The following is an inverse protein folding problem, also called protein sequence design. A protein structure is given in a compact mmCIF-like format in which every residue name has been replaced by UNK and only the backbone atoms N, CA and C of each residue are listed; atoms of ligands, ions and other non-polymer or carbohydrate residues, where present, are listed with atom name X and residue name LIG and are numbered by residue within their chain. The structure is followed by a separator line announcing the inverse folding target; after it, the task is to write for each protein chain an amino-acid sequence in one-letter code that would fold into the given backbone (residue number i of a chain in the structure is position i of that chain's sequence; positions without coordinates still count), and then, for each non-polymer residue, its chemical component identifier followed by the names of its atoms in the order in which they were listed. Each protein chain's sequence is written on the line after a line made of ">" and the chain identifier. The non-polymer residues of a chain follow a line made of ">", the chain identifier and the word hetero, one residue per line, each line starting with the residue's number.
data_IF_767325040378
#
_entry.id   IF_767325040378
#
_cell.length_a   1.000
_cell.length_b   1.000
_cell.length_c   1.000
_cell.angle_alpha   90.00
_cell.angle_beta   90.00
_cell.angle_gamma   90.00
#
_symmetry.space_group_name_H-M   'P 1'
#
loop_
_entity.id
_entity.type
_entity.pdbx_description
1 polymer ?
#
# COMPACT_ATOMS: atom_id res chain seq x y z
N UNK A 1 -10.72 -14.89 -4.28
CA UNK A 1 -11.04 -15.73 -4.81
C UNK A 1 -9.88 -16.70 -4.86
N UNK A 2 -8.52 -16.23 -5.09
CA UNK A 2 -7.73 -17.15 -5.22
C UNK A 2 -6.89 -17.37 -3.48
N UNK A 3 -7.17 -16.44 -2.68
CA UNK A 3 -7.03 -16.32 -1.43
C UNK A 3 -7.49 -17.44 -0.60
N UNK A 4 -9.08 -17.57 -1.08
CA UNK A 4 -9.88 -18.41 -0.11
C UNK A 4 -9.90 -20.31 -0.47
N UNK A 5 -9.78 -19.71 -1.94
CA UNK A 5 -8.96 -21.40 -2.57
C UNK A 5 -8.38 -22.00 -1.93
N UNK A 6 -6.75 -21.31 -1.76
CA UNK A 6 -5.69 -21.61 -1.71
C UNK A 6 -5.90 -21.97 0.62
N UNK A 7 -6.49 -21.44 0.88
CA UNK A 7 -6.59 -21.41 1.88
C UNK A 7 -7.33 -22.61 2.40
N UNK A 8 -8.05 -23.02 1.22
CA UNK A 8 -9.20 -24.18 1.63
C UNK A 8 -8.11 -25.33 1.40
N UNK A 9 -7.51 -25.46 0.17
CA UNK A 9 -6.41 -26.57 -0.40
C UNK A 9 -5.30 -26.41 0.55
N UNK A 10 -4.67 -25.89 1.79
CA UNK A 10 -3.75 -25.72 2.20
C UNK A 10 -4.06 -26.39 3.69
N UNK A 11 -5.68 -26.30 3.91
CA UNK A 11 -6.36 -27.00 5.11
C UNK A 11 -6.03 -28.11 5.07
N UNK A 12 -6.96 -28.55 3.26
CA UNK A 12 -6.85 -30.01 3.07
C UNK A 12 -5.57 -30.98 3.18
N UNK A 13 -4.76 -30.04 2.91
CA UNK A 13 -2.81 -30.59 2.66
C UNK A 13 -2.40 -30.89 3.85
N UNK A 14 -3.05 -30.63 5.04
CA UNK A 14 -2.70 -30.77 6.65
C UNK A 14 -1.22 -29.43 7.01
N UNK A 15 -1.52 -28.28 5.92
CA UNK A 15 -0.68 -27.41 6.02
C UNK A 15 -0.55 -26.79 7.46
N UNK A 16 -1.81 -26.01 7.70
CA UNK A 16 -2.08 -25.49 9.54
C UNK A 16 -3.61 -26.26 10.11
N UNK A 17 -3.72 -25.78 11.46
CA UNK A 17 -4.67 -26.44 12.22
C UNK A 17 -5.66 -25.04 12.27
N UNK A 18 -6.49 -25.77 12.39
CA UNK A 18 -7.74 -24.91 13.28
C UNK A 18 -7.28 -23.90 14.68
N UNK A 19 -8.09 -22.58 14.20
CA UNK A 19 -8.14 -22.36 15.86
C UNK A 19 -8.47 -23.29 17.03
N UNK A 20 -7.79 -23.04 17.99
CA UNK A 20 -8.15 -23.47 19.53
C UNK A 20 -9.42 -22.65 19.81
N UNK A 21 -10.05 -21.42 19.44
CA UNK A 21 -11.02 -20.85 19.93
C UNK A 21 -12.68 -21.14 19.28
N UNK A 22 -12.34 -22.22 18.18
CA UNK A 22 -13.68 -22.77 17.63
C UNK A 22 -14.60 -23.74 18.46
N UNK A 23 -15.60 -23.27 18.13
CA UNK A 23 -16.74 -24.32 18.84
C UNK A 23 -16.56 -25.12 18.51
N UNK A 24 -17.32 -26.70 18.70
CA UNK A 24 -18.04 -27.98 17.85
C UNK A 24 -18.33 -27.61 17.01
N UNK A 25 -18.57 -28.50 15.82
CA UNK A 25 -19.54 -28.25 15.05
C UNK A 25 -20.69 -29.29 14.77
N UNK A 26 -21.49 -28.88 15.06
CA UNK A 26 -23.33 -29.83 14.56
C UNK A 26 -23.24 -30.50 13.53
N UNK A 27 -23.14 -31.72 13.18
CA UNK A 27 -23.82 -32.47 12.18
C UNK A 27 -24.63 -33.23 12.17
N UNK A 28 -25.66 -33.35 11.63
CA UNK A 28 -26.97 -34.25 11.52
C UNK A 28 -27.82 -34.53 13.33
N UNK A 29 -27.62 -33.44 14.62
CA UNK A 29 -27.51 -33.15 15.66
C UNK A 29 -26.40 -34.03 16.76
N UNK A 30 -25.35 -33.79 16.03
CA UNK A 30 -24.36 -35.02 16.89
C UNK A 30 -23.30 -33.66 16.82
N UNK A 31 -22.28 -33.50 17.71
CA UNK A 31 -21.42 -32.74 17.79
C UNK A 31 -19.92 -32.97 17.97
N UNK A 32 -19.16 -32.33 16.58
CA UNK A 32 -17.45 -32.71 16.74
C UNK A 32 -16.73 -31.91 16.90
N UNK A 33 -15.67 -32.38 17.79
CA UNK A 33 -14.68 -31.63 18.06
C UNK A 33 -13.44 -30.80 16.82
N UNK A 34 -13.73 -29.95 16.73
CA UNK A 34 -12.68 -29.17 15.31
C UNK A 34 -11.61 -28.74 15.62
N UNK A 35 -11.93 -27.90 17.25
CA UNK A 35 -10.77 -26.88 17.59
C UNK A 35 -9.15 -27.35 17.48
N UNK A 36 -8.17 -26.53 16.96
CA UNK A 36 -6.76 -26.69 17.33
C UNK A 36 -6.43 -28.02 16.26
N UNK A 37 -7.54 -28.58 15.19
CA UNK A 37 -7.24 -29.82 14.88
C UNK A 37 -6.66 -29.61 13.10
N UNK A 38 -6.12 -30.76 12.45
CA UNK A 38 -5.23 -30.65 11.08
C UNK A 38 -6.60 -31.18 10.45
N UNK A 39 -6.76 -31.11 9.29
CA UNK A 39 -7.91 -32.07 8.69
C UNK A 39 -7.63 -33.31 8.67
N UNK A 40 -6.69 -34.32 8.93
CA UNK A 40 -6.30 -35.89 9.01
C UNK A 40 -6.72 -36.28 10.10
N UNK A 41 -7.20 -35.17 11.01
CA UNK A 41 -7.53 -35.14 12.67
C UNK A 41 -8.91 -35.00 13.28
N UNK A 42 -9.57 -34.75 12.31
CA UNK A 42 -11.13 -34.53 12.03
C UNK A 42 -11.69 -35.98 12.12
N UNK A 43 -12.42 -35.87 12.84
CA UNK A 43 -13.67 -36.91 12.27
C UNK A 43 -13.74 -37.48 11.06
N UNK A 44 -13.99 -38.90 10.27
CA UNK A 44 -14.55 -38.93 9.13
C UNK A 44 -15.70 -38.43 8.73
N UNK A 45 -16.38 -38.32 9.40
CA UNK A 45 -17.60 -37.64 8.99
C UNK A 45 -17.59 -36.00 9.04
N UNK A 46 -16.70 -35.46 9.21
CA UNK A 46 -16.70 -33.99 9.38
C UNK A 46 -15.72 -34.07 7.63
N UNK A 47 -14.18 -35.04 7.83
CA UNK A 47 -13.56 -35.11 6.71
C UNK A 47 -14.91 -35.06 5.36
N UNK A 48 -15.93 -36.32 5.05
CA UNK A 48 -16.49 -36.36 4.39
C UNK A 48 -17.43 -34.90 4.03
N UNK A 49 -18.15 -34.37 4.59
CA UNK A 49 -18.76 -33.52 4.71
C UNK A 49 -17.86 -31.99 3.98
N UNK A 50 -16.92 -32.10 4.27
CA UNK A 50 -15.76 -31.34 3.81
C UNK A 50 -15.33 -31.42 2.17
N UNK A 51 -15.31 -32.88 2.12
CA UNK A 51 -14.65 -33.17 0.45
C UNK A 51 -16.02 -33.09 -0.26
N UNK A 52 -17.02 -33.21 0.57
CA UNK A 52 -18.59 -33.57 -0.45
C UNK A 52 -19.02 -31.93 -0.58
N UNK A 53 -18.34 -30.82 -0.52
CA UNK A 53 -18.24 -29.82 -0.33
C UNK A 53 -18.48 -29.33 -2.05
N UNK A 54 -19.28 -29.20 -2.72
CA UNK A 54 -19.08 -28.38 -4.06
C UNK A 54 -18.37 -27.30 -3.91
N UNK A 55 -17.14 -26.74 -4.92
CA UNK A 55 -17.49 -25.10 -4.97
C UNK A 55 -17.55 -24.82 -6.56
N UNK A 56 -18.65 -23.86 -6.49
CA UNK A 56 -19.04 -23.41 -7.59
C UNK A 56 -18.19 -22.34 -8.20
N UNK A 57 -17.72 -22.35 -8.94
CA UNK A 57 -16.61 -21.13 -10.28
C UNK A 57 -17.56 -21.00 -11.01
N UNK A 58 -17.30 -19.34 -11.37
CA UNK A 58 -18.51 -18.66 -11.94
C UNK A 58 -17.38 -18.08 -13.01
N UNK A 59 -16.89 -18.68 -14.23
CA UNK A 59 -15.81 -17.66 -15.02
C UNK A 59 -16.47 -16.60 -16.08
N UNK A 60 -16.04 -15.33 -16.00
CA UNK A 60 -16.20 -14.50 -16.83
C UNK A 60 -15.40 -14.55 -17.94
N UNK A 61 -15.72 -14.37 -19.36
CA UNK A 61 -15.02 -14.22 -20.67
C UNK A 61 -16.02 -12.75 -21.44
N UNK A 62 -14.65 -12.07 -21.63
CA UNK A 62 -14.98 -11.02 -22.43
C UNK A 62 -15.72 -9.74 -21.26
N UNK A 63 -15.57 -9.96 -19.85
CA UNK A 63 -15.37 -8.71 -19.70
C UNK A 63 -14.95 -7.09 -19.21
N UNK A 64 -15.44 -6.23 -18.98
CA UNK A 64 -14.55 -5.14 -19.34
C UNK A 64 -13.97 -4.95 -17.85
N UNK A 65 -13.17 -3.80 -17.61
CA UNK A 65 -12.73 -3.54 -15.89
C UNK A 65 -13.50 -3.02 -15.16
N UNK A 66 -14.80 -2.83 -15.84
CA UNK A 66 -15.66 -2.08 -15.36
C UNK A 66 -16.75 -2.41 -14.35
N UNK A 67 -17.03 -4.18 -15.48
CA UNK A 67 -17.79 -4.20 -14.86
C UNK A 67 -17.07 -5.62 -13.80
N UNK A 68 -15.73 -6.03 -13.53
CA UNK A 68 -14.89 -6.49 -13.05
C UNK A 68 -15.14 -5.89 -11.83
N UNK A 69 -14.97 -4.44 -11.65
CA UNK A 69 -15.04 -3.90 -10.43
C UNK A 69 -16.01 -3.68 -10.27
N UNK A 70 -17.16 -3.39 -10.29
CA UNK A 70 -18.60 -3.56 -9.80
C UNK A 70 -18.95 -4.99 -9.44
N UNK A 71 -18.55 -6.32 -10.06
CA UNK A 71 -18.79 -7.65 -9.82
C UNK A 71 -17.97 -7.73 -8.16
N UNK A 72 -16.58 -7.06 -8.67
CA UNK A 72 -15.96 -7.55 -7.08
C UNK A 72 -16.51 -6.75 -6.17
N UNK A 73 -16.99 -5.50 -6.05
CA UNK A 73 -17.58 -4.57 -4.64
C UNK A 73 -18.53 -5.30 -4.66
N UNK A 74 -19.70 -5.64 -5.40
CA UNK A 74 -20.96 -7.13 -4.99
C UNK A 74 -20.69 -8.10 -4.13
N UNK A 75 -19.84 -8.66 -4.32
CA UNK A 75 -19.10 -10.16 -3.55
C UNK A 75 -18.60 -9.33 -2.81
N UNK A 76 -18.10 -8.47 -2.36
CA UNK A 76 -17.61 -7.90 -1.21
C UNK A 76 -18.09 -7.61 -0.17
N UNK A 77 -19.91 -7.19 -0.57
CA UNK A 77 -20.76 -6.40 0.32
C UNK A 77 -20.49 -7.35 1.72
N UNK A 78 -20.34 -8.43 1.90
CA UNK A 78 -20.31 -8.74 3.03
C UNK A 78 -19.30 -8.65 3.91
N UNK A 79 -18.17 -7.97 3.53
CA UNK A 79 -17.07 -7.58 3.87
C UNK A 79 -16.34 -6.13 3.58
N UNK A 80 -16.17 -5.53 4.68
CA UNK A 80 -16.27 -3.97 4.68
C UNK A 80 -14.98 -3.88 3.63
N UNK A 81 -14.50 -3.74 2.34
CA UNK A 81 -12.95 -3.68 1.99
C UNK A 81 -12.36 -2.55 2.65
N UNK A 82 -11.44 -2.64 2.98
CA UNK A 82 -10.13 -1.62 3.59
C UNK A 82 -9.57 -0.40 2.39
N UNK A 83 -9.69 0.57 2.85
CA UNK A 83 -9.89 1.75 1.91
C UNK A 83 -8.26 1.48 1.13
N UNK A 84 -7.32 0.88 1.33
CA UNK A 84 -6.52 0.58 -0.02
C UNK A 84 -7.20 -0.78 -0.51
N UNK A 85 -7.63 -2.01 -0.57
CA UNK A 85 -8.45 -2.66 -1.30
C UNK A 85 -9.49 -1.43 -2.55
N UNK A 86 -10.39 -0.42 -1.60
CA UNK A 86 -11.20 0.58 -2.25
C UNK A 86 -10.69 1.29 -3.57
N UNK A 87 -8.81 1.65 -2.95
CA UNK A 87 -8.47 2.18 -3.70
C UNK A 87 -8.25 1.67 -5.29
N UNK A 88 -7.72 0.51 -5.06
CA UNK A 88 -7.32 -0.36 -6.35
C UNK A 88 -8.18 -0.08 -7.01
N UNK A 89 -9.76 -0.16 -6.61
CA UNK A 89 -10.88 -0.48 -7.69
C UNK A 89 -10.93 0.80 -8.62
N UNK A 90 -10.70 1.92 -8.43
CA UNK A 90 -11.07 3.33 -9.03
C UNK A 90 -9.41 3.28 -9.76
N UNK A 91 -8.66 2.84 -9.21
CA UNK A 91 -7.23 2.83 -10.30
C UNK A 91 -7.41 2.31 -11.93
N UNK A 92 -7.22 2.97 -13.13
CA UNK A 92 -7.35 2.55 -14.60
C UNK A 92 -6.10 1.49 -14.10
N UNK A 93 -6.45 0.83 -15.18
CA UNK A 93 -4.98 0.08 -15.75
C UNK A 93 -3.85 0.71 -15.60
N UNK A 94 -3.65 1.68 -16.28
CA UNK A 94 -2.20 2.46 -16.18
C UNK A 94 -1.68 2.95 -14.64
N UNK A 95 -2.91 3.47 -14.27
CA UNK A 95 -2.18 3.62 -12.84
C UNK A 95 -2.02 2.71 -11.80
N UNK A 96 -2.71 1.73 -12.31
CA UNK A 96 -2.57 0.18 -11.28
C UNK A 96 -0.93 -0.13 -11.81
N UNK A 97 -1.08 0.02 -12.67
CA UNK A 97 0.71 -0.93 -13.34
C UNK A 97 1.58 0.21 -12.56
N UNK A 98 1.62 1.84 -12.96
CA UNK A 98 2.63 2.31 -11.97
C UNK A 98 2.90 2.24 -11.00
N UNK A 99 1.64 2.12 -9.96
CA UNK A 99 1.73 2.29 -8.52
C UNK A 99 1.89 0.83 -8.24
N UNK A 100 2.04 -0.35 -8.78
CA UNK A 100 2.31 -1.74 -8.26
C UNK A 100 3.96 -1.59 -8.75
N UNK A 101 4.23 -1.25 -9.98
CA UNK A 101 5.97 -1.18 -10.69
C UNK A 101 6.65 -0.24 -9.53
N UNK A 102 6.15 0.82 -8.74
CA UNK A 102 7.04 1.47 -7.91
C UNK A 102 6.86 0.87 -6.41
N UNK A 103 5.73 0.12 -6.17
CA UNK A 103 5.31 -0.40 -4.51
C UNK A 103 6.40 -1.81 -4.72
N UNK A 104 6.63 -2.23 -5.65
CA UNK A 104 7.51 -3.79 -5.69
C UNK A 104 9.45 -3.05 -5.85
N UNK A 105 9.59 -2.02 -5.60
CA UNK A 105 10.97 -1.53 -5.46
C UNK A 105 11.34 -1.70 -3.71
N UNK A 106 12.77 -2.69 -4.32
CA UNK A 106 13.27 -3.01 -2.71
C UNK A 106 13.50 -1.91 -1.60
N UNK A 107 13.56 -0.90 -2.07
CA UNK A 107 13.44 0.59 -0.95
C UNK A 107 12.19 0.06 0.03
N UNK A 108 11.57 -0.43 -0.10
CA UNK A 108 10.19 -0.28 0.81
C UNK A 108 10.15 -1.64 1.44
N UNK A 109 11.19 -2.87 0.96
CA UNK A 109 11.18 -3.65 1.59
C UNK A 109 12.23 -3.55 2.58
N UNK A 110 13.64 -2.60 2.92
CA UNK A 110 14.36 -2.02 3.57
C UNK A 110 13.50 -1.29 4.98
N UNK A 111 12.18 -0.71 4.71
CA UNK A 111 11.78 0.59 5.49
C UNK A 111 10.29 -0.12 6.32
N UNK A 112 9.52 -1.34 5.55
CA UNK A 112 8.27 -1.53 5.43
C UNK A 112 8.53 -2.88 6.05
N UNK A 113 7.93 -3.07 7.39
CA UNK A 113 7.36 -4.66 8.14
C UNK A 113 6.74 -5.78 7.16
N UNK A 114 6.64 -6.80 6.70
CA UNK A 114 6.00 -7.72 6.47
C UNK A 114 4.41 -7.59 6.77
N UNK A 115 4.01 -6.89 8.02
CA UNK A 115 2.85 -6.81 8.69
C UNK A 115 2.59 -5.30 7.79
N UNK A 116 2.99 -4.55 7.60
CA UNK A 116 2.73 -3.09 6.69
C UNK A 116 2.10 -3.78 5.48
N UNK A 117 3.02 -5.01 4.20
CA UNK A 117 3.17 -4.81 3.36
C UNK A 117 1.71 -5.47 3.09
N UNK A 118 1.38 -6.58 4.14
CA UNK A 118 -0.05 -7.39 3.91
C UNK A 118 -1.04 -6.42 3.98
N UNK A 119 -0.87 -5.24 4.46
CA UNK A 119 -1.87 -4.26 4.46
C UNK A 119 -2.11 -2.82 3.22
N UNK A 120 -1.24 -3.76 2.07
CA UNK A 120 -0.57 -2.90 1.06
C UNK A 120 -0.27 -1.02 1.47
N UNK A 121 0.36 -0.90 2.16
CA UNK A 121 0.75 0.24 2.64
C UNK A 121 2.08 1.13 1.79
N UNK A 122 2.55 -0.43 1.42
CA UNK A 122 3.28 0.20 0.24
C UNK A 122 2.70 0.96 -0.72
N UNK A 123 1.86 0.78 -1.30
CA UNK A 123 1.28 0.85 -2.67
C UNK A 123 0.52 2.76 -1.94
N UNK A 124 -0.17 2.44 -0.86
CA UNK A 124 -0.52 3.83 -0.16
C UNK A 124 0.58 4.52 -0.10
N UNK A 125 1.67 4.58 0.22
CA UNK A 125 2.73 5.57 0.48
C UNK A 125 3.40 5.73 -1.32
N UNK A 126 3.04 4.83 -1.98
CA UNK A 126 3.40 5.54 -3.57
C UNK A 126 2.17 6.32 -3.95
N UNK A 127 1.16 6.40 -3.94
CA UNK A 127 0.32 7.15 -4.37
C UNK A 127 0.27 8.46 -3.45
N UNK A 128 1.16 8.38 -2.26
CA UNK A 128 1.00 9.75 -1.26
C UNK A 128 2.49 10.61 -1.80
N UNK A 129 3.43 9.42 -2.32
CA UNK A 129 4.48 10.45 -3.40
C UNK A 129 3.69 10.43 -4.71
N UNK A 130 3.37 9.92 -5.44
CA UNK A 130 2.70 10.95 -6.03
C UNK A 130 1.87 12.05 -6.53
N UNK A 131 1.30 12.05 -5.18
CA UNK A 131 0.03 13.55 -4.71
C UNK A 131 1.36 14.19 -4.23
N UNK A 132 2.93 14.33 -3.96
CA UNK A 132 3.59 14.86 -3.42
C UNK A 132 3.65 15.61 -5.03
N UNK A 133 5.06 15.11 -5.80
CA UNK A 133 4.97 15.39 -6.63
C UNK A 133 4.06 15.57 -7.54
N UNK A 134 3.12 15.83 -8.06
CA UNK A 134 1.47 16.54 -8.67
C UNK A 134 1.48 18.09 -7.87
N UNK A 135 1.70 18.11 -6.66
CA UNK A 135 1.34 19.32 -6.10
C UNK A 135 1.70 20.76 -6.49
N UNK A 136 0.77 21.14 -6.99
CA UNK A 136 1.11 22.62 -7.61
C UNK A 136 0.12 23.74 -7.03
N UNK A 137 0.31 24.75 -7.27
CA UNK A 137 -0.54 26.09 -6.94
C UNK A 137 -1.86 25.61 -7.77
N UNK A 138 -2.45 24.73 -8.68
CA UNK A 138 -3.73 24.91 -9.36
C UNK A 138 -4.34 23.65 -8.42
N UNK A 139 -3.40 22.18 -8.35
CA UNK A 139 -3.63 21.17 -7.82
C UNK A 139 -3.18 20.87 -6.21
N UNK A 140 -4.48 21.59 -5.54
CA UNK A 140 -3.94 21.29 -4.28
C UNK A 140 -4.19 20.05 -3.47
N UNK A 141 -3.44 19.21 -3.66
CA UNK A 141 -3.91 17.53 -2.98
C UNK A 141 -2.84 17.99 -1.56
N UNK A 142 -3.58 18.32 -0.29
CA UNK A 142 -2.99 18.62 0.80
C UNK A 142 -3.13 17.31 1.89
N UNK A 143 -3.91 16.54 1.45
CA UNK A 143 -3.92 15.26 2.97
C UNK A 143 -4.01 14.22 2.08
N UNK A 144 -3.41 13.02 3.22
CA UNK A 144 -3.51 11.69 2.80
C UNK A 144 -4.72 11.17 3.38
N UNK A 145 -6.13 11.45 3.82
CA UNK A 145 -7.24 11.25 4.14
C UNK A 145 -7.81 10.14 2.59
N UNK A 146 -8.32 9.49 3.15
CA UNK A 146 -8.68 8.07 1.55
C UNK A 146 -9.76 9.05 0.99
N UNK A 147 -10.53 10.04 1.18
CA UNK A 147 -11.61 10.69 0.27
C UNK A 147 -10.32 11.41 -0.53
N UNK A 148 -9.32 12.52 -0.02
CA UNK A 148 -8.31 12.98 -0.80
C UNK A 148 -7.47 11.93 -1.87
N UNK A 149 -6.91 11.13 -1.24
CA UNK A 149 -6.05 10.25 -1.84
C UNK A 149 -7.35 9.36 -3.28
N UNK A 150 -8.36 9.42 -3.04
CA UNK A 150 -9.47 8.20 -4.13
C UNK A 150 -9.30 9.90 -5.29
N UNK A 151 -9.93 10.79 -4.90
CA UNK A 151 -9.50 11.97 -5.99
C UNK A 151 -8.60 12.68 -6.57
N UNK A 152 -7.43 12.21 -5.74
CA UNK A 152 -6.55 12.03 -6.87
C UNK A 152 -6.12 10.72 -7.57
N UNK A 153 -6.40 9.96 -7.71
CA UNK A 153 -6.89 8.69 -8.33
C UNK A 153 -7.07 8.94 -9.42
N UNK A 154 -8.68 9.26 -9.28
CA UNK A 154 -9.66 9.84 -10.12
C UNK A 154 -8.74 10.69 -11.13
N UNK A 155 -8.06 12.20 -10.37
CA UNK A 155 -7.56 12.85 -11.24
C UNK A 155 -6.02 12.63 -12.37
N UNK A 156 -5.53 11.89 -11.86
CA UNK A 156 -4.28 10.62 -12.07
C UNK A 156 -4.83 10.11 -13.42
N UNK A 157 -5.94 9.33 -13.21
CA UNK A 157 -6.56 8.42 -14.30
C UNK A 157 -7.00 9.20 -15.45
N UNK A 158 -7.72 10.35 -14.89
CA UNK A 158 -7.56 11.68 -16.64
C UNK A 158 -6.11 12.09 -17.00
N UNK A 159 -5.34 12.21 -15.91
CA UNK A 159 -3.73 12.53 -16.91
C UNK A 159 -3.28 12.12 -17.14
N UNK A 160 -3.40 10.48 -16.77
CA UNK A 160 -2.42 9.47 -17.85
C UNK A 160 -3.09 9.44 -19.31
N UNK A 161 -4.15 9.11 -19.27
CA UNK A 161 -5.34 9.16 -20.01
C UNK A 161 -5.22 10.12 -21.02
N UNK A 162 -4.47 11.36 -20.92
CA UNK A 162 -4.24 12.35 -21.71
C UNK A 162 -2.67 11.99 -22.36
N UNK A 163 -2.61 12.14 -23.75
CA UNK A 163 -1.63 12.05 -24.63
C UNK A 163 -0.99 13.36 -24.33
N UNK A 164 -1.09 14.52 -24.40
CA UNK A 164 -0.05 15.65 -23.76
C UNK A 164 0.64 15.32 -22.50
N UNK A 165 -0.23 14.81 -21.38
CA UNK A 165 0.55 14.68 -20.59
C UNK A 165 1.91 13.18 -20.37
N UNK A 166 1.26 12.54 -21.06
CA UNK A 166 1.90 11.63 -20.76
C UNK A 166 3.47 11.28 -20.86
N UNK A 167 4.53 11.71 -21.58
CA UNK A 167 5.26 12.34 -21.42
C UNK A 167 6.00 13.45 -20.13
N UNK A 168 5.47 14.18 -19.66
CA UNK A 168 5.48 14.34 -18.58
C UNK A 168 5.65 13.40 -17.44
N UNK A 169 4.47 12.83 -17.25
CA UNK A 169 4.24 11.91 -16.55
C UNK A 169 5.08 10.55 -16.62
N UNK A 170 5.83 10.01 -17.06
CA UNK A 170 6.50 8.99 -18.00
C UNK A 170 7.74 9.78 -17.14
N UNK A 171 8.34 10.78 -17.45
CA UNK A 171 9.77 11.73 -16.57
C UNK A 171 9.57 11.67 -15.35
N UNK A 172 8.09 11.53 -14.32
CA UNK A 172 7.94 12.36 -13.20
C UNK A 172 8.43 10.75 -12.67
N UNK A 173 7.43 9.70 -13.03
CA UNK A 173 7.93 8.34 -12.65
C UNK A 173 9.67 7.77 -12.83
N UNK A 174 10.12 8.07 -13.91
CA UNK A 174 11.93 8.20 -13.84
C UNK A 174 12.46 8.75 -13.26
N UNK A 175 11.86 10.01 -12.90
CA UNK A 175 12.94 10.42 -11.72
C UNK A 175 12.58 10.15 -10.24
N UNK A 176 10.70 9.65 -9.98
CA UNK A 176 10.82 9.01 -8.50
C UNK A 176 11.17 7.86 -8.37
N UNK A 177 11.66 6.90 -9.63
CA UNK A 177 12.17 5.51 -9.44
C UNK A 177 13.20 5.90 -9.39
N UNK A 178 14.47 6.99 -9.60
CA UNK A 178 16.12 7.39 -9.30
C UNK A 178 15.95 7.87 -8.01
N UNK A 179 14.74 8.03 -7.70
CA UNK A 179 15.04 8.74 -6.17
C UNK A 179 14.78 7.70 -4.60
N UNK A 180 14.09 6.73 -5.53
CA UNK A 180 14.10 5.20 -5.00
C UNK A 180 15.39 4.63 -4.60
N UNK A 181 16.13 4.51 -6.10
CA UNK A 181 17.22 3.58 -6.33
C UNK A 181 18.56 4.44 -5.17
N UNK A 182 18.52 5.47 -5.30
CA UNK A 182 19.30 6.35 -4.42
C UNK A 182 18.97 6.07 -3.13
N UNK A 183 17.66 6.26 -2.75
CA UNK A 183 17.25 5.87 -0.84
C UNK A 183 17.53 4.91 -0.56
N UNK A 184 17.77 3.22 -1.65
CA UNK A 184 17.85 2.16 -1.13
C UNK A 184 19.17 2.26 -1.07
N UNK A 185 19.88 2.43 -1.85
CA UNK A 185 21.85 2.11 -1.70
C UNK A 185 22.48 3.11 -0.85
N UNK A 186 22.20 4.53 -0.59
CA UNK A 186 22.36 4.89 1.09
C UNK A 186 22.02 4.34 1.83
N UNK A 187 20.48 5.10 2.16
CA UNK A 187 20.00 3.62 3.75
C UNK A 187 20.76 2.46 4.01
N UNK A 188 20.74 2.74 5.59
CA UNK A 188 21.32 1.11 6.22
C UNK A 188 20.33 0.18 6.15
N UNK A 189 20.56 -0.85 6.26
CA UNK A 189 19.85 -1.71 6.07
C UNK A 189 19.32 -2.19 7.46
N UNK A 190 17.29 -2.81 7.73
CA UNK A 190 16.73 -2.21 8.69
C UNK A 190 16.53 -0.84 9.08
N UNK A 191 16.43 -0.02 8.74
CA UNK A 191 16.17 1.54 8.78
C UNK A 191 15.02 1.85 9.67
N UNK A 192 14.33 2.14 10.76
CA UNK A 192 13.14 2.65 11.11
C UNK A 192 13.01 4.16 10.79
N UNK A 193 12.22 4.20 9.80
CA UNK A 193 11.57 5.34 9.02
C UNK A 193 9.61 5.44 9.94
N UNK A 194 9.16 6.28 10.32
CA UNK A 194 7.93 6.50 10.88
C UNK A 194 7.10 6.17 9.27
N UNK A 195 5.97 5.64 9.11
CA UNK A 195 5.58 5.48 7.90
C UNK A 195 4.82 6.96 7.19
N UNK A 196 4.68 8.09 8.29
CA UNK A 196 4.23 9.70 7.68
C UNK A 196 4.88 10.18 7.49
N UNK A 197 6.77 9.34 7.74
CA UNK A 197 8.03 10.56 7.29
C UNK A 197 8.12 9.80 5.71
N UNK A 198 8.04 8.72 5.19
CA UNK A 198 8.41 7.92 4.10
C UNK A 198 8.39 8.50 2.98
N UNK A 199 6.69 9.38 2.60
CA UNK A 199 6.75 9.92 1.88
C UNK A 199 7.32 11.01 1.34
N UNK A 200 8.11 11.77 2.87
CA UNK A 200 8.69 12.73 2.76
C UNK A 200 9.92 12.80 2.40
N UNK A 201 10.53 12.01 2.78
CA UNK A 201 12.11 11.45 2.21
C UNK A 201 12.11 11.08 1.09
N UNK A 202 11.19 10.45 0.23
CA UNK A 202 11.15 9.96 -0.75
C UNK A 202 10.71 11.64 -1.99
N UNK A 203 9.94 12.08 -1.28
CA UNK A 203 9.97 13.51 -2.36
C UNK A 203 11.22 14.42 -2.02
N UNK A 204 11.96 14.71 -1.14
CA UNK A 204 13.05 15.21 -0.75
C UNK A 204 14.41 14.50 -1.93
N UNK A 205 14.47 13.25 -2.00
CA UNK A 205 15.03 12.88 -2.83
C UNK A 205 15.11 12.78 -4.76
N UNK A 206 13.41 13.13 -4.65
CA UNK A 206 12.92 13.32 -5.90
C UNK A 206 13.12 14.74 -6.55
N UNK A 207 13.33 15.43 -5.36
CA UNK A 207 13.36 17.11 -5.61
C UNK A 207 14.93 17.28 -6.09
N UNK A 208 15.92 16.56 -5.69
CA UNK A 208 17.18 16.54 -5.96
C UNK A 208 17.61 15.94 -7.20
N UNK A 209 17.04 14.51 -7.47
CA UNK A 209 16.99 14.11 -9.09
C UNK A 209 16.28 14.92 -10.17
N UNK A 210 15.32 15.27 -9.38
CA UNK A 210 14.35 16.67 -10.42
C UNK A 210 15.25 17.74 -11.33
N UNK A 211 15.91 18.12 -9.85
CA UNK A 211 16.13 19.62 -9.78
C UNK A 211 17.81 19.85 -10.21
N UNK A 212 18.23 18.28 -10.46
CA UNK A 212 19.72 17.80 -10.83
C UNK A 212 20.58 18.33 -9.23
N UNK A 213 20.56 18.60 -8.31
CA UNK A 213 20.97 18.80 -7.32
C UNK A 213 22.06 17.80 -6.63
N UNK A 214 22.15 18.04 -5.62
CA UNK A 214 23.15 16.90 -4.66
C UNK A 214 21.98 15.87 -4.39
N UNK A 215 22.39 14.56 -4.33
CA UNK A 215 21.87 13.45 -3.96
C UNK A 215 22.17 13.24 -2.09
N UNK A 216 23.73 13.53 -2.81
CA UNK A 216 24.57 13.12 -1.44
C UNK A 216 24.47 14.12 -0.06
N UNK A 217 24.52 15.31 -0.65
CA UNK A 217 24.26 16.47 0.73
C UNK A 217 22.76 16.12 1.10
N UNK A 218 21.74 15.81 0.50
CA UNK A 218 20.36 15.65 0.67
C UNK A 218 20.75 14.17 1.77
N UNK A 219 21.30 13.47 1.34
CA UNK A 219 21.76 11.97 1.92
C UNK A 219 22.76 12.36 3.46
N UNK A 220 22.75 12.91 3.20
CA UNK A 220 23.90 13.82 4.88
C UNK A 220 22.75 14.58 5.91
N UNK A 221 22.55 15.27 5.08
CA UNK A 221 20.96 16.01 5.76
C UNK A 221 20.20 14.74 6.64
N UNK A 222 19.55 13.63 5.36
CA UNK A 222 18.56 12.95 5.70
C UNK A 222 18.91 12.28 7.07
N UNK A 223 20.18 11.59 7.20
CA UNK A 223 20.86 10.81 8.04
C UNK A 223 21.23 11.32 9.36
N UNK A 224 21.22 12.52 9.62
CA UNK A 224 21.51 13.54 10.50
C UNK A 224 19.99 13.81 10.72
N UNK A 225 19.10 13.88 10.14
CA UNK A 225 17.62 14.33 10.44
C UNK A 225 16.88 12.89 11.02
N UNK A 226 17.22 11.30 10.07
CA UNK A 226 16.88 10.17 10.95
C UNK A 226 17.50 9.99 12.27
N UNK A 227 18.55 10.48 12.56
CA UNK A 227 19.30 10.04 13.57
C UNK A 227 18.54 10.91 15.05
N UNK A 228 18.27 12.41 14.60
CA UNK A 228 18.31 13.22 15.93
C UNK A 228 16.11 12.68 15.70
N UNK A 229 15.60 12.26 15.16
CA UNK A 229 14.08 11.61 14.93
C UNK A 229 13.31 11.85 16.28
N UNK A 230 13.53 11.25 16.86
CA UNK A 230 12.40 11.35 18.21
C UNK A 230 13.24 12.98 18.62
N UNK A 231 14.03 13.57 19.14
CA UNK A 231 14.53 14.96 19.68
C UNK A 231 13.95 16.06 18.88
N UNK A 232 13.85 15.90 17.76
CA UNK A 232 13.10 16.80 16.75
C UNK A 232 12.01 17.44 16.98
N UNK A 233 11.91 18.30 17.80
CA UNK A 233 10.29 19.24 18.44
C UNK A 233 9.71 19.98 17.20
N UNK A 234 10.40 20.36 16.33
CA UNK A 234 9.60 21.15 15.31
C UNK A 234 9.48 19.98 14.22
N UNK A 235 10.15 18.98 13.62
CA UNK A 235 9.14 18.31 13.01
C UNK A 235 7.79 17.27 14.26
N UNK A 236 8.59 16.74 14.98
CA UNK A 236 7.39 15.66 15.43
C UNK A 236 6.08 16.25 15.88
N UNK A 237 6.00 17.61 16.25
CA UNK A 237 4.81 18.28 16.14
C UNK A 237 3.54 17.91 15.32
N UNK A 238 4.45 18.03 13.95
CA UNK A 238 3.38 17.18 12.47
C UNK A 238 3.22 15.54 12.95
N UNK A 239 3.61 15.35 13.75
CA UNK A 239 3.47 13.50 13.61
C UNK A 239 2.88 12.73 14.77
N UNK A 240 2.50 13.54 15.51
CA UNK A 240 1.89 13.30 17.16
C UNK A 240 0.37 12.17 16.49
N UNK A 241 -0.71 13.79 16.22
CA UNK A 241 -2.17 12.88 15.69
C UNK A 241 -2.58 13.15 14.64
N UNK A 242 -3.51 12.83 13.73
CA UNK A 242 -3.91 13.10 12.89
C UNK A 242 -2.98 13.35 11.41
N UNK A 243 -1.93 12.29 11.71
CA UNK A 243 -0.69 12.08 10.33
C UNK A 243 -1.18 12.63 9.13
N UNK A 244 -2.37 12.25 8.40
CA UNK A 244 -2.96 12.41 6.66
C UNK A 244 -3.69 13.85 7.00
N UNK A 245 -3.90 14.69 8.14
CA UNK A 245 -4.60 15.66 7.92
C UNK A 245 -4.38 16.59 7.04
N UNK A 246 -4.40 17.24 6.29
CA UNK A 246 -3.50 18.29 5.58
C UNK A 246 -2.41 19.55 6.61
N UNK A 247 -3.14 19.74 7.44
CA UNK A 247 -2.12 20.63 8.42
C UNK A 247 -1.04 19.81 8.64
N UNK A 248 -1.19 18.44 9.13
CA UNK A 248 0.06 17.59 9.46
C UNK A 248 0.84 17.57 8.21
N UNK A 249 0.46 17.25 6.88
CA UNK A 249 0.66 16.70 5.91
C UNK A 249 1.43 17.79 5.16
N UNK A 250 0.96 19.25 5.34
CA UNK A 250 1.77 20.42 4.66
C UNK A 250 2.94 20.57 5.81
N UNK A 251 2.61 20.79 7.18
CA UNK A 251 3.61 20.94 8.03
C UNK A 251 4.88 20.10 7.65
N UNK A 252 4.63 18.81 7.65
CA UNK A 252 5.85 17.35 7.11
C UNK A 252 6.84 18.02 5.67
N UNK A 253 6.00 18.25 4.95
CA UNK A 253 6.28 18.85 3.24
C UNK A 253 6.82 19.91 3.53
N UNK A 254 6.29 21.17 3.99
CA UNK A 254 7.08 22.38 4.43
C UNK A 254 8.64 22.28 4.95
N UNK A 255 8.35 21.87 5.92
CA UNK A 255 9.88 21.17 6.40
C UNK A 255 10.94 20.59 6.16
N UNK A 256 10.48 19.70 4.90
CA UNK A 256 11.47 18.78 4.01
C UNK A 256 11.71 19.64 2.97
N UNK A 257 11.21 20.73 2.73
CA UNK A 257 10.90 21.83 1.05
C UNK A 257 12.10 23.27 1.68
N UNK A 258 12.14 23.44 2.87
CA UNK A 258 12.99 24.67 3.76
C UNK A 258 14.30 23.81 4.27
N UNK A 259 14.76 22.73 4.58
CA UNK A 259 16.18 21.78 4.53
C UNK A 259 16.84 21.81 2.81
N UNK A 260 15.87 21.54 1.47
CA UNK A 260 15.90 21.26 0.54
C UNK A 260 16.34 22.73 -0.36
N UNK A 261 15.71 23.85 0.36
CA UNK A 261 16.60 25.43 -0.07
C UNK A 261 17.65 25.57 0.51
N UNK A 262 18.00 25.43 1.85
CA UNK A 262 19.54 24.65 2.31
C UNK A 262 20.18 24.07 1.72
N UNK A 263 20.07 22.49 1.30
CA UNK A 263 21.20 21.98 0.61
C UNK A 263 21.78 22.41 -0.61
N UNK A 264 21.22 23.37 -1.04
CA UNK A 264 21.38 23.69 -2.58
C UNK A 264 20.23 24.54 -3.43
#
# INVERSE_FOLDING_TARGET
>A
FKQRFTTIAAFANDEFKLSKDLKPLTIDGTEYEIAGKKFSKLDEVVQSRFNDRDISIITMTDATEEEISDIFERINMGHQLTNGQKRSTIQSKEVREIVYSLAAHPFFEKVLSVAQFKKNLDRDIVIQCLMLTEKTDKNNFTSFKSVDMNKFIEYYNDKIADPNEKSFVEKKIDNLRKALDKLNEELPENIKIKISTIPMCVYGMYRMVRDSKSTSKYMEWLNEFLASYDTNLDYLQYCSNATSSAEMVNGRLQFFKDAIKEIG
#
